data_IF_543931156076
#
_entry.id   IF_543931156076
#
_cell.length_a   1.000
_cell.length_b   1.000
_cell.length_c   1.000
_cell.angle_alpha   90.00
_cell.angle_beta   90.00
_cell.angle_gamma   90.00
#
_symmetry.space_group_name_H-M   'P 1'
#
loop_
_entity.id
_entity.type
_entity.pdbx_description
1 polymer ?
#
# COMPACT_ATOMS: atom_id res chain seq x y z
N UNK A 1 -26.72 -9.78 6.10
CA UNK A 1 -25.31 -9.10 5.57
C UNK A 1 -25.98 -8.07 4.62
N UNK A 2 -25.48 -6.80 4.87
CA UNK A 2 -26.52 -5.90 4.18
C UNK A 2 -25.52 -5.35 2.91
N UNK A 3 -26.41 -6.07 1.89
CA UNK A 3 -25.57 -5.51 0.61
C UNK A 3 -25.51 -3.84 -0.01
N UNK A 4 -25.31 -3.14 0.71
CA UNK A 4 -24.51 -2.11 0.15
C UNK A 4 -23.67 -1.96 -0.27
N UNK A 5 -23.08 -2.74 -1.90
CA UNK A 5 -21.70 -3.00 -2.77
C UNK A 5 -21.59 -1.39 -2.18
N UNK A 6 -20.42 -1.02 -1.58
CA UNK A 6 -19.69 0.35 -2.29
C UNK A 6 -18.96 0.62 -3.11
N UNK A 7 -20.18 1.50 -4.16
CA UNK A 7 -20.15 1.30 -5.46
C UNK A 7 -18.61 2.60 -5.75
N UNK A 8 -17.58 2.08 -6.17
CA UNK A 8 -16.25 3.10 -6.14
C UNK A 8 -16.60 3.89 -7.58
N UNK A 9 -16.21 5.31 -7.67
CA UNK A 9 -15.58 5.61 -8.00
C UNK A 9 -14.69 5.25 -8.97
N UNK A 10 -14.79 5.70 -10.56
CA UNK A 10 -13.91 5.38 -11.06
C UNK A 10 -12.28 5.48 -10.71
N UNK A 11 -11.79 6.86 -10.40
CA UNK A 11 -10.81 7.63 -9.45
C UNK A 11 -10.21 6.81 -8.10
N UNK A 12 -11.83 6.14 -7.50
CA UNK A 12 -11.36 5.29 -6.27
C UNK A 12 -10.94 3.95 -6.88
N UNK A 13 -11.50 3.28 -7.61
CA UNK A 13 -11.00 2.01 -8.08
C UNK A 13 -9.39 1.94 -8.74
N UNK A 14 -9.61 3.07 -9.66
CA UNK A 14 -7.97 3.44 -10.13
C UNK A 14 -7.04 3.50 -8.61
N UNK A 15 -6.93 4.52 -7.55
CA UNK A 15 -6.33 4.11 -6.81
C UNK A 15 -6.21 2.69 -6.01
N UNK A 16 -7.47 2.12 -5.62
CA UNK A 16 -6.90 0.96 -5.06
C UNK A 16 -6.88 -0.26 -5.82
N UNK A 17 -6.93 -0.09 -7.70
CA UNK A 17 -6.06 -1.05 -8.10
C UNK A 17 -4.55 -1.16 -7.91
N UNK A 18 -3.62 0.40 -7.57
CA UNK A 18 -2.67 1.21 -7.90
C UNK A 18 -2.20 0.07 -6.26
N UNK A 19 -2.73 1.20 -5.58
CA UNK A 19 -2.41 0.55 -3.95
C UNK A 19 -2.01 -1.10 -3.80
N UNK A 20 -3.78 -1.98 -4.29
CA UNK A 20 -3.04 -3.68 -4.55
C UNK A 20 -1.93 -3.69 -4.80
N UNK A 21 -1.72 -3.98 -6.12
CA UNK A 21 -0.78 -3.86 -6.83
C UNK A 21 0.62 -3.13 -5.96
N UNK A 22 0.89 -2.43 -5.58
CA UNK A 22 2.01 -2.21 -4.57
C UNK A 22 2.23 -3.02 -3.64
N UNK A 23 0.71 -3.48 -2.88
CA UNK A 23 1.14 -3.97 -2.10
C UNK A 23 1.10 -5.59 -2.17
N UNK A 24 0.77 -6.01 -2.97
CA UNK A 24 1.09 -7.87 -3.55
C UNK A 24 2.26 -7.52 -4.10
N UNK A 25 3.40 -6.43 -4.68
CA UNK A 25 4.49 -6.28 -5.66
C UNK A 25 5.22 -6.26 -3.98
N UNK A 26 5.16 -5.51 -2.76
CA UNK A 26 6.11 -5.84 -1.89
C UNK A 26 6.17 -6.80 -1.10
N UNK A 27 4.66 -7.93 -1.12
CA UNK A 27 4.77 -9.06 -0.17
C UNK A 27 5.34 -10.21 -1.56
N UNK A 28 5.23 -10.20 -2.59
CA UNK A 28 5.82 -10.60 -3.33
C UNK A 28 7.64 -11.23 -3.20
N UNK A 29 7.78 -10.17 -3.89
CA UNK A 29 9.20 -9.46 -3.41
C UNK A 29 10.22 -9.58 -2.74
N UNK A 30 9.92 -10.44 -1.99
CA UNK A 30 10.43 -11.05 -0.57
C UNK A 30 11.00 -12.50 -1.18
N UNK A 31 10.31 -13.15 -2.13
CA UNK A 31 10.07 -14.44 -2.40
C UNK A 31 10.17 -14.73 -3.73
N UNK A 32 10.36 -13.75 -4.57
CA UNK A 32 10.32 -14.16 -6.00
C UNK A 32 11.29 -12.94 -6.72
N UNK A 33 11.71 -13.00 -7.53
CA UNK A 33 12.18 -12.20 -8.61
C UNK A 33 11.40 -11.29 -9.37
N UNK A 34 12.11 -9.77 -9.39
CA UNK A 34 11.09 -8.68 -9.93
C UNK A 34 10.47 -9.05 -11.69
N UNK A 35 11.17 -9.49 -12.05
CA UNK A 35 10.58 -10.08 -13.60
C UNK A 35 9.70 -10.98 -13.41
N UNK A 36 9.49 -11.85 -12.29
CA UNK A 36 8.50 -12.59 -12.35
C UNK A 36 6.97 -12.47 -11.60
N UNK A 37 6.98 -11.42 -10.16
CA UNK A 37 6.24 -10.13 -10.26
C UNK A 37 5.11 -9.40 -10.81
N UNK A 38 6.56 -9.18 -11.80
CA UNK A 38 6.18 -7.97 -13.09
C UNK A 38 4.92 -9.03 -13.99
N UNK A 39 5.44 -10.26 -14.47
CA UNK A 39 4.74 -11.35 -15.36
C UNK A 39 3.47 -11.55 -14.78
N UNK A 40 3.60 -11.90 -13.30
CA UNK A 40 2.18 -12.23 -12.33
C UNK A 40 1.08 -11.11 -12.61
N UNK A 41 1.71 -10.02 -12.23
CA UNK A 41 0.70 -9.09 -12.19
C UNK A 41 0.04 -8.22 -13.68
N UNK A 42 0.90 -8.58 -14.75
CA UNK A 42 0.41 -8.35 -16.47
C UNK A 42 -0.83 -9.33 -16.58
N UNK A 43 -0.84 -10.81 -15.97
CA UNK A 43 -1.69 -11.83 -16.32
C UNK A 43 -3.09 -11.81 -15.43
N UNK A 44 -2.46 -10.93 -14.29
CA UNK A 44 -3.77 -10.84 -13.09
C UNK A 44 -5.14 -10.01 -13.43
N UNK A 45 -6.33 -10.14 -13.62
CA UNK A 45 -6.88 -9.07 -13.08
C UNK A 45 -7.15 -8.70 -11.40
N UNK A 46 -6.67 -7.62 -11.06
CA UNK A 46 -6.57 -7.65 -9.39
C UNK A 46 -7.62 -6.42 -9.36
N UNK A 47 -8.81 -6.39 -10.09
CA UNK A 47 -9.93 -5.89 -10.05
C UNK A 47 -10.84 -6.09 -8.60
N UNK A 48 -11.27 -7.99 -8.69
CA UNK A 48 -11.77 -8.35 -7.18
C UNK A 48 -10.98 -8.09 -5.83
N UNK A 49 -9.30 -8.09 -5.79
CA UNK A 49 -8.83 -7.91 -4.85
C UNK A 49 -8.99 -6.91 -4.72
N UNK A 50 -8.83 -5.48 -5.51
CA UNK A 50 -9.16 -4.28 -5.06
C UNK A 50 -10.03 -3.94 -4.89
N UNK A 51 -11.24 -4.65 -4.70
CA UNK A 51 -12.65 -3.93 -4.21
C UNK A 51 -12.39 -4.62 -3.04
N UNK A 52 -11.83 -5.68 -2.62
CA UNK A 52 -11.61 -6.08 -1.48
C UNK A 52 -10.81 -5.47 -0.31
N UNK A 53 -9.70 -5.09 -0.68
CA UNK A 53 -9.29 -4.06 -0.25
C UNK A 53 -9.63 -2.73 -0.06
N UNK A 54 -10.49 -2.27 -0.54
CA UNK A 54 -11.50 -1.19 -0.26
C UNK A 54 -12.09 -1.51 0.25
N UNK A 55 -12.97 -2.04 0.39
CA UNK A 55 -13.95 -2.77 1.35
C UNK A 55 -13.61 -2.40 2.84
N UNK A 56 -12.97 -3.22 3.23
CA UNK A 56 -12.02 -3.70 4.53
C UNK A 56 -11.31 -1.92 4.75
N UNK A 57 -10.72 -1.48 3.94
CA UNK A 57 -10.30 -0.25 4.23
C UNK A 57 -10.87 1.07 4.56
N UNK A 58 -11.96 0.88 3.79
CA UNK A 58 -13.51 1.66 3.77
C UNK A 58 -14.43 1.49 4.82
N UNK A 59 -14.41 0.42 5.41
CA UNK A 59 -14.94 -0.17 6.91
C UNK A 59 -14.82 0.48 7.56
N UNK A 60 -13.23 1.14 7.48
CA UNK A 60 -12.56 1.54 8.92
C UNK A 60 -12.33 2.74 9.28
N UNK A 61 -12.39 3.45 8.04
CA UNK A 61 -11.88 5.31 7.48
C UNK A 61 -12.69 5.69 6.33
N UNK A 62 -12.43 6.49 6.28
CA UNK A 62 -12.53 7.60 4.68
C UNK A 62 -11.71 7.65 3.44
N UNK A 63 -12.18 7.45 2.53
CA UNK A 63 -11.36 7.58 1.21
C UNK A 63 -10.22 8.61 1.57
N UNK A 64 -10.96 10.22 1.91
CA UNK A 64 -9.84 11.43 1.73
C UNK A 64 -9.15 10.93 2.80
N UNK A 65 -9.58 10.30 4.25
CA UNK A 65 -8.43 10.07 5.51
C UNK A 65 -7.21 9.28 4.77
N UNK A 66 -7.66 7.97 3.71
CA UNK A 66 -7.05 7.47 2.93
C UNK A 66 -5.60 8.00 2.16
N UNK A 67 -6.33 8.93 1.51
CA UNK A 67 -5.55 9.68 0.79
C UNK A 67 -4.64 10.77 1.01
N UNK A 68 -4.76 11.22 2.38
CA UNK A 68 -3.77 12.06 3.08
C UNK A 68 -3.22 11.10 3.68
N UNK A 69 -3.11 10.14 4.41
CA UNK A 69 -1.97 9.34 4.60
C UNK A 69 -1.16 8.59 3.62
N UNK A 70 -1.42 8.24 2.14
CA UNK A 70 -1.18 8.20 1.11
C UNK A 70 0.14 8.99 0.83
N UNK A 71 -0.76 10.34 0.89
CA UNK A 71 0.37 11.77 0.07
C UNK A 71 1.60 12.07 1.43
N UNK A 72 0.99 12.01 2.33
CA UNK A 72 1.87 11.95 3.88
C UNK A 72 2.89 10.94 3.37
N UNK A 73 3.02 9.53 2.93
CA UNK A 73 3.74 9.06 2.96
C UNK A 73 4.64 9.22 1.60
N UNK A 74 4.09 9.69 0.40
CA UNK A 74 5.59 10.13 -0.71
C UNK A 74 5.75 11.48 -0.59
N UNK A 75 5.85 12.02 1.15
CA UNK A 75 6.35 13.27 0.95
C UNK A 75 7.44 13.19 1.76
N UNK A 76 8.59 14.51 1.17
CA UNK A 76 9.60 14.67 1.97
C UNK A 76 9.69 14.91 3.12
N UNK A 77 8.68 15.53 4.02
CA UNK A 77 8.89 15.21 4.82
C UNK A 77 8.72 13.70 5.91
N UNK A 78 7.78 12.62 5.38
CA UNK A 78 7.93 11.68 5.79
C UNK A 78 9.12 10.84 5.24
N UNK A 79 9.78 11.13 3.98
CA UNK A 79 11.34 10.57 4.08
C UNK A 79 12.52 11.25 5.23
N UNK A 80 12.41 12.76 5.44
CA UNK A 80 13.25 13.16 6.47
C UNK A 80 12.71 12.47 8.13
N UNK A 81 11.70 11.73 8.61
CA UNK A 81 11.11 11.30 9.45
C UNK A 81 11.91 10.12 9.64
N UNK A 82 11.48 9.11 8.90
CA UNK A 82 12.36 8.02 8.16
C UNK A 82 13.43 8.26 8.15
N UNK A 83 14.58 9.17 7.96
CA UNK A 83 15.62 8.88 8.12
C UNK A 83 15.82 9.52 9.38
N UNK A 84 15.44 10.34 10.01
CA UNK A 84 15.85 10.01 11.64
C UNK A 84 15.46 9.20 12.38
N UNK A 85 14.69 8.23 12.35
CA UNK A 85 14.46 6.63 12.93
C UNK A 85 15.64 5.87 12.64
N UNK A 86 15.62 5.85 11.04
CA UNK A 86 16.78 5.05 10.80
C UNK A 86 18.21 5.72 11.58
N UNK A 87 18.36 6.31 11.54
CA UNK A 87 19.19 7.20 12.61
C UNK A 87 19.72 6.95 13.76
N UNK A 88 18.53 7.36 14.26
CA UNK A 88 18.36 6.49 15.95
C UNK A 88 18.50 4.92 16.20
N UNK A 89 17.77 4.38 15.22
CA UNK A 89 18.26 2.48 15.01
C UNK A 89 19.43 2.28 14.79
N UNK A 90 20.61 3.00 14.17
CA UNK A 90 21.78 3.02 13.62
C UNK A 90 22.49 2.90 15.32
N UNK A 91 22.62 3.98 15.66
CA UNK A 91 22.99 4.22 16.94
C UNK A 91 22.69 2.50 17.72
N UNK A 92 21.68 2.70 18.06
CA UNK A 92 21.35 1.82 19.24
C UNK A 92 22.41 0.32 18.79
N UNK A 93 21.78 0.22 17.07
CA UNK A 93 22.94 -1.21 16.60
C UNK A 93 24.46 -1.22 17.26
N UNK A 94 25.01 0.01 17.21
CA UNK A 94 26.12 -0.01 17.17
C UNK A 94 26.73 0.33 18.73
N UNK A 95 25.56 -0.01 19.67
CA UNK A 95 25.82 0.64 21.25
C UNK A 95 25.59 -0.83 21.44
N UNK A 96 25.25 -1.87 21.33
CA UNK A 96 24.69 -3.25 21.41
C UNK A 96 26.25 -4.11 21.02
N UNK A 97 27.04 -3.59 20.31
CA UNK A 97 28.57 -4.56 19.90
C UNK A 97 29.66 -3.94 21.12
#
# INVERSE_FOLDING_TARGET
MNENQFKLTPTQLAFFKDFTRDAVTAALSQTSSPDKVASFLKEIDLTPLALEVAQAMLSKTTFTAIKRVDRFMQSDEYVEVMGAVAGALANIAQAVK
#
